data_IF_883285322986
#
_entry.id   IF_883285322986
#
_cell.length_a   1.000
_cell.length_b   1.000
_cell.length_c   1.000
_cell.angle_alpha   90.00
_cell.angle_beta   90.00
_cell.angle_gamma   90.00
#
_symmetry.space_group_name_H-M   'P 1'
#
loop_
_entity.id
_entity.type
_entity.pdbx_description
1 polymer ?
#
# COMPACT_ATOMS: atom_id res chain seq x y z
N UNK A 1 -19.65 10.44 8.99
CA UNK A 1 -18.90 8.78 9.39
C UNK A 1 -18.31 8.50 7.44
N UNK A 2 -17.16 8.19 7.44
CA UNK A 2 -16.46 7.76 6.53
C UNK A 2 -17.35 6.59 5.65
N UNK A 3 -17.46 6.32 4.75
CA UNK A 3 -17.77 5.37 3.74
C UNK A 3 -16.66 4.52 3.63
N UNK A 4 -16.85 3.52 3.63
CA UNK A 4 -15.32 2.63 3.30
C UNK A 4 -15.82 1.02 2.61
N UNK A 5 -15.75 1.05 1.29
CA UNK A 5 -15.60 -0.27 0.73
C UNK A 5 -14.76 -0.81 0.28
N UNK A 6 -14.53 -2.03 1.02
CA UNK A 6 -13.75 -3.26 1.03
C UNK A 6 -13.75 -4.13 -0.36
N UNK A 7 -12.22 -4.17 -1.16
CA UNK A 7 -12.34 -5.02 -2.36
C UNK A 7 -12.35 -6.53 -1.81
N UNK A 8 -13.15 -7.05 -2.25
CA UNK A 8 -13.08 -8.72 -1.83
C UNK A 8 -14.10 -8.80 -0.42
N UNK A 9 -13.64 -10.04 0.10
CA UNK A 9 -14.77 -10.08 1.51
C UNK A 9 -14.18 -9.82 2.82
N UNK A 10 -12.57 -9.78 2.76
CA UNK A 10 -12.12 -9.71 4.29
C UNK A 10 -12.00 -7.86 4.82
N UNK A 11 -13.41 -8.08 5.34
CA UNK A 11 -13.74 -6.52 6.01
C UNK A 11 -13.01 -6.45 6.86
N UNK A 12 -12.93 -6.82 7.40
CA UNK A 12 -11.51 -6.82 8.83
C UNK A 12 -10.46 -5.84 8.32
N UNK A 13 -9.69 -5.64 7.34
CA UNK A 13 -8.99 -4.85 6.53
C UNK A 13 -9.37 -3.37 7.02
N UNK A 14 -11.10 -2.82 7.47
CA UNK A 14 -10.97 -1.86 7.42
C UNK A 14 -11.51 -1.20 9.07
N UNK A 15 -10.89 -2.30 9.93
CA UNK A 15 -11.30 -1.66 11.48
C UNK A 15 -10.13 -1.20 12.10
N UNK A 16 -8.70 -0.79 11.49
CA UNK A 16 -8.18 0.11 12.10
C UNK A 16 -7.98 1.17 11.59
N UNK A 17 -9.13 1.87 10.70
CA UNK A 17 -9.76 2.91 10.41
C UNK A 17 -10.66 3.39 11.02
N UNK A 18 -10.68 4.49 12.00
CA UNK A 18 -11.90 4.95 12.76
C UNK A 18 -12.62 6.42 12.29
N UNK A 19 -13.99 5.69 12.75
CA UNK A 19 -15.17 6.58 12.57
C UNK A 19 -15.69 6.42 11.10
N UNK A 20 -15.72 4.87 10.69
CA UNK A 20 -16.32 4.20 9.57
C UNK A 20 -17.56 3.58 9.44
N UNK A 21 -18.31 3.46 8.36
CA UNK A 21 -19.21 3.02 7.59
C UNK A 21 -18.53 1.86 6.64
N UNK A 22 -19.27 0.51 6.98
CA UNK A 22 -19.02 -0.62 5.47
C UNK A 22 -19.95 0.24 4.74
N UNK A 23 -19.61 -0.48 3.45
CA UNK A 23 -20.97 0.38 2.05
C UNK A 23 -20.64 -0.92 1.30
N UNK A 24 -21.46 -1.53 0.33
CA UNK A 24 -21.83 -2.70 -0.51
C UNK A 24 -21.50 -1.75 -1.83
N UNK A 25 -21.58 -0.73 -2.35
CA UNK A 25 -21.02 -0.25 -3.73
C UNK A 25 -19.78 0.30 -3.74
N UNK A 26 -18.88 0.31 -4.69
CA UNK A 26 -17.49 1.09 -4.63
C UNK A 26 -18.19 2.51 -4.71
N UNK A 27 -19.06 3.09 -5.50
CA UNK A 27 -19.53 4.23 -6.04
C UNK A 27 -19.67 5.28 -4.57
N UNK A 28 -20.44 4.20 -3.80
CA UNK A 28 -20.52 5.45 -2.56
C UNK A 28 -19.97 5.54 -1.46
N UNK A 29 -18.46 5.15 -1.64
CA UNK A 29 -17.13 5.07 -0.85
C UNK A 29 -16.76 5.99 -0.59
N UNK A 30 -16.05 6.66 0.38
CA UNK A 30 -15.14 7.94 0.66
C UNK A 30 -13.63 7.29 0.45
N UNK A 31 -13.35 6.08 0.92
CA UNK A 31 -11.87 5.38 0.86
C UNK A 31 -12.47 3.39 0.19
N UNK A 32 -11.63 3.81 -0.50
CA UNK A 32 -11.53 1.94 -1.19
C UNK A 32 -10.35 1.18 -0.51
N UNK A 33 -10.69 0.09 0.03
CA UNK A 33 -9.54 -0.65 0.64
C UNK A 33 -9.24 -2.06 -0.22
N UNK A 34 -7.93 -2.08 -0.73
CA UNK A 34 -7.41 -3.46 -1.50
C UNK A 34 -6.41 -4.01 -0.11
N UNK A 35 -6.70 -5.38 -0.37
CA UNK A 35 -6.35 -5.52 1.44
C UNK A 35 -4.93 -7.01 0.68
N UNK A 36 -4.74 -7.37 1.43
CA UNK A 36 -3.43 -8.14 1.82
C UNK A 36 -3.77 -9.66 1.06
N UNK A 37 -2.62 -10.63 0.81
CA UNK A 37 -2.75 -11.72 0.20
C UNK A 37 -2.13 -12.70 -0.42
N UNK A 38 -1.92 -13.23 -1.45
CA UNK A 38 -0.94 -13.93 -2.39
C UNK A 38 -0.51 -12.43 -3.14
N UNK A 39 0.30 -12.93 -3.96
CA UNK A 39 1.55 -12.27 -4.30
C UNK A 39 0.34 -11.66 -5.59
N UNK A 40 1.12 -9.80 -6.47
CA UNK A 40 0.50 -9.58 -7.31
C UNK A 40 1.60 -10.11 -8.74
N UNK A 41 0.83 -10.98 -9.74
CA UNK A 41 1.41 -11.34 -10.80
C UNK A 41 2.64 -10.65 -11.43
N UNK A 42 3.33 -10.79 -11.50
CA UNK A 42 4.61 -10.01 -12.25
C UNK A 42 3.92 -9.56 -13.96
N UNK A 43 2.86 -10.48 -14.22
CA UNK A 43 2.94 -9.91 -15.94
C UNK A 43 2.10 -8.71 -15.63
N UNK A 44 1.00 -8.11 -14.81
CA UNK A 44 0.73 -6.93 -14.28
C UNK A 44 1.76 -5.74 -14.27
N UNK A 45 2.65 -5.81 -14.17
CA UNK A 45 3.80 -4.73 -14.23
C UNK A 45 5.16 -4.95 -15.15
N UNK A 46 5.05 -5.87 -16.14
CA UNK A 46 6.26 -6.25 -17.30
C UNK A 46 7.62 -6.70 -16.43
N UNK A 47 7.47 -7.84 -15.47
CA UNK A 47 8.63 -8.57 -15.19
C UNK A 47 8.26 -9.72 -15.12
N UNK A 48 9.60 -10.50 -15.01
CA UNK A 48 9.78 -12.12 -15.16
C UNK A 48 9.46 -12.39 -13.46
N UNK A 49 8.39 -13.76 -13.88
CA UNK A 49 7.81 -14.41 -12.51
C UNK A 49 9.55 -14.99 -11.86
N UNK A 50 9.38 -14.65 -10.67
CA UNK A 50 10.67 -14.74 -9.56
C UNK A 50 9.93 -16.42 -9.45
N UNK A 51 10.86 -17.08 -8.57
CA UNK A 51 10.70 -18.85 -8.10
C UNK A 51 10.00 -18.55 -6.84
N UNK A 52 9.44 -17.66 -6.43
CA UNK A 52 9.35 -17.23 -5.23
C UNK A 52 7.89 -16.86 -4.94
N UNK A 53 7.35 -16.00 -6.05
CA UNK A 53 6.27 -15.19 -6.55
C UNK A 53 4.86 -16.21 -6.36
N UNK A 54 4.32 -16.04 -5.79
CA UNK A 54 2.53 -16.99 -5.90
C UNK A 54 1.58 -16.04 -5.84
N UNK A 55 1.38 -15.81 -6.93
CA UNK A 55 0.38 -14.95 -7.60
C UNK A 55 -0.65 -15.53 -7.71
N UNK A 56 -2.29 -14.64 -8.34
CA UNK A 56 -3.47 -15.28 -8.93
C UNK A 56 -3.83 -13.97 -9.90
N UNK A 57 -3.44 -14.26 -10.90
CA UNK A 57 -3.66 -12.89 -12.13
C UNK A 57 -5.29 -13.10 -12.11
N UNK A 58 -5.97 -13.81 -11.64
CA UNK A 58 -7.31 -13.41 -12.25
C UNK A 58 -7.89 -12.79 -11.20
N UNK A 59 -7.74 -12.75 -9.79
CA UNK A 59 -7.73 -11.96 -8.20
C UNK A 59 -6.93 -10.19 -8.84
N UNK A 60 -6.00 -10.19 -9.53
CA UNK A 60 -5.26 -9.30 -10.10
C UNK A 60 -5.76 -8.39 -11.26
N UNK A 61 -6.49 -9.04 -11.88
CA UNK A 61 -7.62 -8.70 -13.26
C UNK A 61 -9.00 -8.24 -12.83
N UNK A 62 -9.40 -8.81 -11.61
CA UNK A 62 -10.35 -8.68 -10.75
C UNK A 62 -10.69 -6.89 -9.90
N UNK A 63 -9.48 -7.23 -9.15
CA UNK A 63 -9.03 -5.92 -8.30
C UNK A 63 -8.54 -4.37 -9.30
N UNK A 64 -8.13 -4.81 -10.67
CA UNK A 64 -7.81 -3.48 -12.07
C UNK A 64 -9.02 -3.28 -12.21
N UNK A 65 -10.17 -4.16 -12.86
CA UNK A 65 -11.27 -3.64 -12.90
C UNK A 65 -11.77 -2.63 -11.91
N UNK A 66 -11.83 -3.23 -10.63
CA UNK A 66 -12.15 -2.35 -9.61
C UNK A 66 -12.04 -0.99 -8.87
N UNK A 67 -10.22 -0.71 -9.39
CA UNK A 67 -9.36 -0.13 -9.52
C UNK A 67 -10.11 0.71 -10.23
N UNK A 68 -9.96 0.78 -11.81
CA UNK A 68 -10.57 1.63 -12.36
C UNK A 68 -12.30 2.31 -12.31
N UNK A 69 -12.88 1.67 -11.33
CA UNK A 69 -14.02 1.93 -10.88
C UNK A 69 -14.15 3.38 -10.20
N UNK A 70 -13.14 3.34 -9.12
CA UNK A 70 -12.67 4.64 -7.96
C UNK A 70 -12.38 5.86 -8.89
N UNK A 71 -13.50 6.59 -8.21
CA UNK A 71 -13.63 8.21 -8.72
C UNK A 71 -12.19 8.81 -7.81
N UNK A 72 -11.88 10.47 -8.55
CA UNK A 72 -10.78 11.39 -8.24
C UNK A 72 -11.20 11.79 -6.37
N UNK A 73 -12.17 11.78 -6.17
CA UNK A 73 -12.56 12.03 -5.01
C UNK A 73 -12.81 11.20 -3.79
N UNK A 74 -12.39 10.23 -4.53
CA UNK A 74 -12.14 8.63 -3.24
C UNK A 74 -10.53 8.42 -3.20
N UNK A 75 -10.21 8.15 -1.85
CA UNK A 75 -9.04 7.62 -1.32
C UNK A 75 -9.01 6.20 -1.71
N UNK A 76 -7.65 5.57 -2.36
CA UNK A 76 -7.39 4.12 -2.17
C UNK A 76 -6.19 3.57 -0.77
N UNK A 77 -6.17 3.03 -0.11
CA UNK A 77 -5.92 2.69 0.89
C UNK A 77 -5.26 1.30 0.54
N UNK A 78 -4.24 0.75 0.16
CA UNK A 78 -3.45 -0.50 0.29
C UNK A 78 -2.73 -0.72 1.31
N UNK A 79 -2.90 -2.00 1.25
CA UNK A 79 -2.37 -3.11 2.96
C UNK A 79 -2.17 -4.33 2.42
N UNK A 80 -0.34 -4.14 2.87
CA UNK A 80 0.37 -5.10 2.45
C UNK A 80 0.03 -5.67 0.80
N UNK A 81 -0.28 -6.79 0.65
CA UNK A 81 -0.51 -7.30 -1.20
C UNK A 81 -1.02 -5.82 -1.75
N UNK A 82 -1.96 -5.40 -0.87
CA UNK A 82 -2.45 -4.45 -1.48
C UNK A 82 -1.62 -2.81 -1.61
N UNK A 83 -1.11 -2.79 -1.13
CA UNK A 83 0.33 -1.61 -0.88
C UNK A 83 0.90 -1.87 -2.39
N UNK A 84 1.32 -3.03 -2.64
CA UNK A 84 1.80 -3.44 -3.79
C UNK A 84 1.58 -3.48 -5.29
N UNK A 85 -0.19 -3.70 -5.03
CA UNK A 85 -0.82 -3.49 -6.14
C UNK A 85 -1.19 -2.25 -6.32
N UNK A 86 -1.31 -1.18 -5.17
CA UNK A 86 -1.33 0.34 -5.55
C UNK A 86 -0.13 1.19 -6.23
N UNK A 87 1.52 0.23 -5.83
CA UNK A 87 2.62 0.43 -6.82
C UNK A 87 2.28 0.06 -8.27
N UNK A 88 1.87 -1.14 -8.58
CA UNK A 88 1.72 -1.64 -9.37
C UNK A 88 0.85 -0.44 -10.69
N UNK A 89 -0.56 -0.33 -10.09
CA UNK A 89 -1.07 0.68 -10.92
C UNK A 89 -0.73 1.94 -10.86
N UNK A 90 -0.04 2.22 -10.16
CA UNK A 90 0.59 3.56 -10.16
C UNK A 90 2.12 3.65 -11.36
N UNK A 91 2.32 2.61 -12.01
CA UNK A 91 3.40 2.25 -12.98
C UNK A 91 4.90 2.04 -12.06
N UNK A 92 4.49 1.43 -11.20
CA UNK A 92 5.58 1.00 -10.11
C UNK A 92 6.21 -0.77 -10.61
N UNK A 93 7.23 -0.35 -9.78
CA UNK A 93 8.01 -2.22 -9.81
C UNK A 93 7.70 -2.73 -8.53
N UNK A 94 7.78 -4.54 -8.32
CA UNK A 94 7.90 -4.74 -7.44
C UNK A 94 9.60 -5.69 -6.81
N UNK A 95 9.88 -5.52 -5.34
CA UNK A 95 10.93 -6.32 -4.86
C UNK A 95 9.67 -7.73 -5.13
N UNK A 96 10.44 -8.92 -6.19
CA UNK A 96 9.39 -10.13 -5.50
C UNK A 96 10.05 -11.10 -4.90
N UNK A 97 11.10 -10.80 -4.02
CA UNK A 97 11.52 -11.40 -2.98
C UNK A 97 12.68 -11.22 -2.45
N UNK A 98 12.39 -10.71 -0.68
CA UNK A 98 13.71 -10.13 -0.05
C UNK A 98 13.11 -10.71 1.61
N UNK A 99 14.20 -11.33 1.98
CA UNK A 99 14.64 -11.61 3.34
C UNK A 99 13.70 -10.87 4.55
N UNK A 100 14.11 -11.03 6.01
CA UNK A 100 13.73 -10.07 6.70
C UNK A 100 12.93 -9.78 7.28
N UNK A 101 11.60 -9.55 6.18
CA UNK A 101 10.64 -9.12 6.68
C UNK A 101 9.32 -10.07 6.82
N UNK A 102 9.16 -11.03 6.25
CA UNK A 102 8.61 -12.57 6.63
C UNK A 102 8.28 -13.01 7.86
N UNK A 103 8.43 -12.32 9.32
CA UNK A 103 8.61 -12.17 10.72
C UNK A 103 6.99 -12.14 11.16
N UNK A 104 6.70 -13.39 11.83
CA UNK A 104 5.74 -12.94 13.13
C UNK A 104 5.80 -12.02 13.86
N UNK A 105 5.75 -11.05 13.71
CA UNK A 105 6.20 -9.86 14.98
C UNK A 105 5.83 -8.35 14.02
N UNK A 106 6.75 -7.47 15.46
CA UNK A 106 6.42 -6.07 14.54
C UNK A 106 7.84 -5.98 14.04
N UNK A 107 8.27 -4.50 13.86
CA UNK A 107 9.53 -3.95 12.99
C UNK A 107 9.48 -2.31 13.24
N UNK A 108 10.49 -1.81 13.30
CA UNK A 108 10.18 0.05 13.65
C UNK A 108 10.19 0.39 11.74
N UNK A 109 9.18 0.92 12.10
CA UNK A 109 9.28 2.05 10.63
C UNK A 109 9.66 3.70 11.24
N UNK A 110 10.24 4.21 10.23
CA UNK A 110 10.61 5.68 10.54
C UNK A 110 9.71 6.11 9.38
N UNK A 111 8.84 7.03 10.23
CA UNK A 111 7.64 8.59 9.45
C UNK A 111 8.46 9.75 9.79
N UNK A 112 9.49 10.55 9.23
CA UNK A 112 9.54 11.70 9.32
C UNK A 112 11.15 11.73 10.53
N UNK A 113 10.76 12.14 11.77
CA UNK A 113 11.66 11.47 13.02
C UNK A 113 11.01 11.04 13.91
N UNK A 114 10.06 10.11 13.65
CA UNK A 114 9.29 9.24 14.81
C UNK A 114 9.54 8.14 13.98
N UNK A 115 10.04 6.97 15.40
CA UNK A 115 10.31 5.33 14.64
C UNK A 115 8.64 5.06 15.49
N UNK A 116 7.87 3.86 14.34
CA UNK A 116 6.69 3.52 14.64
C UNK A 116 6.89 1.95 14.89
N UNK A 117 6.52 1.05 15.31
CA UNK A 117 6.33 -0.12 15.30
C UNK A 117 4.89 -0.59 14.65
N UNK A 118 4.97 -1.49 13.64
CA UNK A 118 4.36 -2.07 12.50
C UNK A 118 4.00 -3.77 12.27
N UNK A 119 3.27 -4.43 12.18
CA UNK A 119 3.31 -5.63 12.10
C UNK A 119 4.01 -5.68 10.43
N UNK A 120 5.32 -7.34 10.39
CA UNK A 120 5.52 -7.18 9.31
C UNK A 120 5.37 -8.93 8.90
N UNK A 121 4.97 -9.43 7.55
CA UNK A 121 4.78 -10.34 6.97
C UNK A 121 4.98 -10.78 5.96
N UNK A 122 5.34 -9.94 4.94
CA UNK A 122 5.88 -9.86 3.65
C UNK A 122 7.09 -10.47 3.71
N UNK A 123 6.88 -11.07 2.20
CA UNK A 123 8.19 -11.39 1.25
C UNK A 123 8.88 -10.54 -0.05
N UNK A 124 7.61 -9.80 -0.13
CA UNK A 124 7.65 -8.86 -1.35
C UNK A 124 7.48 -7.59 -0.77
N UNK A 125 7.92 -6.20 -1.54
CA UNK A 125 7.81 -4.44 -1.62
C UNK A 125 7.76 -3.82 -2.31
N UNK A 126 6.99 -3.05 -2.15
CA UNK A 126 6.63 -2.30 -3.41
C UNK A 126 8.35 -1.56 -4.01
N UNK A 127 8.05 -1.11 -5.51
CA UNK A 127 9.61 -0.50 -5.50
C UNK A 127 8.99 0.76 -6.20
N UNK A 128 8.93 2.13 -6.05
CA UNK A 128 8.35 3.12 -6.68
C UNK A 128 9.67 3.93 -7.70
N UNK A 129 10.84 3.43 -6.70
CA UNK A 129 11.83 4.25 -7.35
C UNK A 129 12.31 4.22 -9.00
N UNK A 130 11.30 3.83 -9.62
CA UNK A 130 11.12 3.99 -11.19
C UNK A 130 10.29 4.54 -11.91
N UNK A 131 9.53 5.12 -11.29
CA UNK A 131 8.77 6.29 -11.02
C UNK A 131 9.58 8.06 -11.07
N UNK A 132 8.78 8.80 -11.51
CA UNK A 132 9.13 9.99 -11.45
C UNK A 132 8.54 10.74 -10.02
N UNK A 133 10.03 11.35 -9.43
CA UNK A 133 9.79 11.66 -7.84
C UNK A 133 8.60 12.41 -8.17
N UNK A 134 7.82 13.41 -8.47
CA UNK A 134 6.29 13.89 -8.21
C UNK A 134 5.74 13.20 -7.92
N UNK A 135 5.58 11.72 -8.72
CA UNK A 135 4.32 10.65 -8.62
C UNK A 135 4.06 10.49 -7.09
N UNK A 136 4.74 10.32 -6.33
CA UNK A 136 4.99 9.80 -5.03
C UNK A 136 5.66 10.16 -3.74
N UNK A 137 5.08 10.22 -2.67
CA UNK A 137 5.99 10.70 -1.76
C UNK A 137 6.37 9.27 -0.91
N UNK A 138 7.50 9.17 -0.17
CA UNK A 138 7.98 7.86 0.25
C UNK A 138 7.78 8.71 2.25
N UNK A 139 6.53 8.17 2.31
CA UNK A 139 6.31 8.63 4.21
C UNK A 139 7.16 8.04 5.11
N UNK A 140 7.20 6.34 4.57
CA UNK A 140 7.87 5.81 6.17
C UNK A 140 8.40 4.16 5.52
N UNK A 141 9.79 4.45 5.74
CA UNK A 141 10.99 3.54 5.55
C UNK A 141 11.26 2.42 6.83
N UNK A 142 11.48 0.89 6.51
CA UNK A 142 12.27 0.48 7.56
C UNK A 142 13.11 1.01 8.33
N UNK A 143 12.76 1.18 10.03
CA UNK A 143 13.90 1.74 10.78
C UNK A 143 15.34 1.53 10.29
N UNK A 144 15.32 0.30 10.28
CA UNK A 144 17.16 -0.29 9.75
C UNK A 144 16.51 -1.18 8.88
N UNK A 145 17.70 -1.02 8.18
CA UNK A 145 17.56 -2.37 7.12
C UNK A 145 17.55 -3.59 7.18
N UNK A 146 16.58 -4.14 6.90
CA UNK A 146 16.38 -5.66 7.46
C UNK A 146 16.54 -6.58 6.30
N UNK A 147 16.73 -6.45 5.12
CA UNK A 147 16.49 -7.38 4.00
C UNK A 147 18.27 -7.51 3.39
N UNK A 148 18.45 -8.85 3.03
CA UNK A 148 19.79 -9.43 3.06
C UNK A 148 20.16 -9.15 1.47
N UNK A 149 18.95 -9.66 0.84
CA UNK A 149 18.98 -9.38 -0.66
C UNK A 149 17.51 -8.77 -1.19
N UNK A 150 17.31 -8.20 -2.47
CA UNK A 150 16.31 -7.99 -2.99
C UNK A 150 16.36 -8.24 -4.40
N UNK A 151 15.44 -9.11 -4.89
CA UNK A 151 15.65 -9.97 -5.77
C UNK A 151 13.93 -9.52 -6.42
N UNK A 152 14.38 -9.30 -7.74
CA UNK A 152 13.18 -8.84 -8.83
C UNK A 152 13.90 -8.19 -10.45
N UNK A 153 12.55 -8.74 -11.12
CA UNK A 153 13.39 -8.10 -12.32
C UNK A 153 13.04 -6.27 -12.75
N UNK A 154 13.80 -5.42 -13.06
CA UNK A 154 14.12 -4.81 -13.36
C UNK A 154 13.61 -3.45 -12.17
N UNK A 155 14.09 -3.86 -10.77
CA UNK A 155 14.67 -3.03 -9.94
C UNK A 155 16.39 -3.10 -9.41
N UNK A 156 16.15 -1.84 -8.72
CA UNK A 156 17.58 -1.00 -8.29
C UNK A 156 18.20 -1.71 -6.95
N UNK A 157 18.88 -2.26 -6.38
CA UNK A 157 19.17 -2.27 -5.23
C UNK A 157 19.35 -1.22 -4.06
N UNK A 158 20.51 -0.61 -5.49
CA UNK A 158 21.15 0.76 -4.83
C UNK A 158 20.14 1.51 -4.58
N UNK A 159 18.76 1.60 -5.35
CA UNK A 159 17.15 3.13 -4.86
C UNK A 159 17.34 2.35 -3.45
N UNK A 160 17.04 0.96 -3.36
CA UNK A 160 16.82 1.00 -1.72
C UNK A 160 17.91 1.06 -1.10
N UNK A 161 19.33 1.29 -0.85
CA UNK A 161 20.07 0.68 -0.47
C UNK A 161 20.20 2.59 0.17
N UNK A 162 20.22 3.48 -0.94
CA UNK A 162 19.83 4.86 -0.18
C UNK A 162 18.71 5.08 0.37
N UNK A 163 17.71 5.05 -0.27
CA UNK A 163 16.35 5.86 -0.20
C UNK A 163 15.52 5.27 1.13
N UNK A 164 16.06 3.88 1.42
CA UNK A 164 15.29 2.94 2.29
C UNK A 164 14.59 2.19 1.74
N UNK A 165 14.11 0.95 2.78
CA UNK A 165 12.66 -0.62 2.32
C UNK A 165 11.16 0.85 2.68
N UNK A 166 10.57 0.67 1.58
CA UNK A 166 9.84 1.36 1.64
C UNK A 166 8.61 0.82 2.26
N UNK A 167 7.76 1.24 3.45
CA UNK A 167 7.09 0.55 4.26
C UNK A 167 5.78 1.79 4.20
N UNK A 168 5.79 2.86 3.93
CA UNK A 168 4.81 3.75 3.46
C UNK A 168 4.62 4.82 2.57
N UNK A 169 4.05 4.43 1.52
CA UNK A 169 4.09 5.28 0.27
C UNK A 169 2.82 5.99 -0.08
N UNK A 170 2.75 7.19 -0.34
CA UNK A 170 1.55 8.18 -0.66
C UNK A 170 1.74 7.72 -2.71
N UNK A 171 0.72 7.42 -3.70
CA UNK A 171 1.07 7.76 -4.65
C UNK A 171 0.05 8.97 -5.12
N UNK A 172 0.40 9.62 -6.04
CA UNK A 172 -0.32 10.79 -6.15
C UNK A 172 -0.33 11.76 -7.80
N UNK A 173 -0.26 10.56 -8.65
CA UNK A 173 -0.21 10.79 -10.03
C UNK A 173 -0.66 11.36 -10.80
N UNK A 174 -1.22 12.55 -11.30
CA UNK A 174 -1.94 12.80 -11.81
C UNK A 174 -2.81 11.64 -13.03
N UNK A 175 -4.65 11.93 -12.41
CA UNK A 175 -5.10 11.05 -13.40
C UNK A 175 -5.82 9.45 -13.05
N UNK A 176 -4.94 9.21 -11.83
CA UNK A 176 -4.62 8.47 -10.99
C UNK A 176 -4.90 8.79 -9.50
N UNK A 177 -6.13 7.44 -9.11
CA UNK A 177 -6.91 7.39 -7.36
C UNK A 177 -5.76 7.90 -7.16
N UNK A 178 -5.62 8.91 -6.09
CA UNK A 178 -4.79 8.94 -4.68
C UNK A 178 -4.56 7.82 -3.92
N UNK A 179 -3.26 6.81 -3.74
CA UNK A 179 -3.54 6.31 -2.78
C UNK A 179 -2.41 5.86 -1.65
N UNK A 180 -2.94 5.58 -0.39
CA UNK A 180 -2.27 5.66 0.41
C UNK A 180 -1.76 3.74 0.68
N UNK A 181 -0.52 3.79 0.28
CA UNK A 181 -0.40 2.30 0.43
C UNK A 181 0.73 1.85 1.63
N UNK A 182 0.59 1.09 2.53
CA UNK A 182 0.77 0.67 3.88
C UNK A 182 1.29 -0.65 3.45
N UNK A 183 3.07 -1.02 3.28
CA UNK A 183 3.04 -2.62 3.36
C UNK A 183 2.89 -3.45 5.05
N UNK A 184 3.05 -2.68 5.95
CA UNK A 184 2.50 -3.68 7.19
C UNK A 184 1.48 -3.56 7.27
N UNK A 185 0.98 -4.75 8.28
CA UNK A 185 -0.62 -4.80 8.73
C UNK A 185 -1.11 -4.51 9.69
N UNK A 186 -2.03 -2.85 9.96
CA UNK A 186 -2.63 -2.03 10.51
C UNK A 186 -3.41 -2.92 11.47
N UNK A 187 -4.62 -3.49 10.83
CA UNK A 187 -5.70 -4.17 10.74
C UNK A 187 -5.60 -4.90 12.15
N UNK A 188 -4.20 -5.58 12.55
CA UNK A 188 -3.49 -6.47 13.43
C UNK A 188 -3.35 -5.84 14.87
N UNK A 189 -2.93 -4.72 14.59
CA UNK A 189 -2.58 -4.04 15.76
C UNK A 189 -4.21 -3.20 16.54
N UNK A 190 -3.55 -2.46 17.92
CA UNK A 190 -4.00 -2.16 18.35
C UNK A 190 -4.49 -0.75 18.23
N UNK A 191 -6.04 -0.65 18.24
CA UNK A 191 -6.42 0.99 17.95
C UNK A 191 -5.78 1.88 18.28
N UNK A 192 -5.34 1.68 19.77
CA UNK A 192 -4.71 2.91 20.55
C UNK A 192 -3.33 2.86 20.20
N UNK A 193 -2.82 1.88 19.47
CA UNK A 193 -1.09 1.69 19.03
C UNK A 193 -0.82 3.61 18.14
N UNK A 194 0.53 4.21 18.69
CA UNK A 194 0.75 5.27 17.97
C UNK A 194 0.94 5.05 16.15
N UNK A 195 1.38 4.01 15.74
CA UNK A 195 1.76 3.83 14.09
C UNK A 195 0.03 4.14 13.51
N UNK A 196 -1.04 2.86 14.21
CA UNK A 196 -2.34 3.40 14.31
C UNK A 196 -3.37 4.49 13.86
N UNK A 197 -2.78 5.62 14.98
CA UNK A 197 -3.38 6.93 15.29
C UNK A 197 -2.57 7.51 13.87
N UNK A 198 -1.11 7.42 13.72
CA UNK A 198 -0.68 8.38 12.53
C UNK A 198 -1.39 7.86 11.59
N UNK A 199 -1.45 6.55 11.10
CA UNK A 199 -1.83 6.11 9.51
C UNK A 199 -3.34 6.77 9.65
N UNK A 200 -4.32 6.89 10.29
CA UNK A 200 -5.44 7.53 10.80
C UNK A 200 -5.55 8.95 10.56
N UNK A 201 -4.66 9.63 11.16
CA UNK A 201 -3.76 10.82 10.86
C UNK A 201 -3.81 11.18 9.23
N UNK A 202 -3.17 10.50 8.06
CA UNK A 202 -2.88 9.97 7.16
C UNK A 202 -3.94 10.05 6.05
N UNK A 203 -4.43 8.89 6.41
CA UNK A 203 -6.04 8.90 5.97
C UNK A 203 -7.14 10.03 5.95
N UNK A 204 -7.30 10.93 6.96
CA UNK A 204 -7.83 11.98 7.24
C UNK A 204 -6.92 13.40 6.43
N UNK A 205 -6.02 13.12 6.26
CA UNK A 205 -5.70 14.18 6.02
C UNK A 205 -5.34 14.55 3.77
N UNK A 206 -5.39 12.85 3.67
CA UNK A 206 -5.47 13.07 2.26
C UNK A 206 -7.11 12.52 1.44
N UNK A 207 -8.00 12.44 2.58
CA UNK A 207 -9.04 11.56 2.22
C UNK A 207 -9.62 13.47 1.72
N UNK A 208 -9.34 14.67 2.64
CA UNK A 208 -9.60 15.91 2.68
C UNK A 208 -9.19 16.69 0.96
N UNK A 209 -8.22 16.21 0.97
CA UNK A 209 -7.76 16.74 -0.07
C UNK A 209 -8.13 16.24 -1.12
N UNK A 210 -8.38 14.50 -1.59
CA UNK A 210 -9.07 14.43 -2.95
C UNK A 210 -10.77 15.01 -2.90
N UNK A 211 -11.29 15.26 -1.83
CA UNK A 211 -12.96 15.87 -1.66
C UNK A 211 -12.66 17.23 -1.95
N UNK A 212 -11.77 17.90 -1.75
CA UNK A 212 -11.34 19.41 -1.94
C UNK A 212 -11.09 19.69 -3.69
N UNK A 213 -10.83 18.75 -4.40
CA UNK A 213 -10.16 18.56 -5.56
C UNK A 213 -11.27 18.64 -6.59
N UNK A 214 -13.02 17.95 -5.85
CA UNK A 214 -14.07 18.66 -6.97
C UNK A 214 -14.26 19.47 -7.17
N UNK A 215 -14.29 20.78 -6.24
CA UNK A 215 -14.72 21.94 -6.43
C UNK A 215 -14.45 22.97 -7.40
N UNK A 216 -13.06 22.36 -8.05
CA UNK A 216 -12.26 22.93 -8.80
C UNK A 216 -12.16 22.72 -10.09
#
# INVERSE_FOLDING_TARGET
MKKVYVVGEAKHYADFITGVSLVENIEDADIVVFTGGEDVDPSMYGAKKHPQTYSNLQRDLYEEEMFEKIKPNQLVVGICRGSQFCCVMNGGKLIQHCTGHGIFGTHGIMCEDTVYEITSTHHQMQHPFNLNNEDYTLIGISYHRRALNYEGDGISELDIIYKGEPEIVLYHKKEIPRCLAIQGHPEYMRKEAPVVKYLNKLINDNLKIVKNNENN
#
